data_IF_115589118813
#
_entry.id   IF_115589118813
#
_cell.length_a   1.000
_cell.length_b   1.000
_cell.length_c   1.000
_cell.angle_alpha   90.00
_cell.angle_beta   90.00
_cell.angle_gamma   90.00
#
_symmetry.space_group_name_H-M   'P 1'
#
loop_
_entity.id
_entity.type
_entity.pdbx_description
1 polymer ?
#
# COMPACT_ATOMS: atom_id res chain seq x y z
N UNK A 1 9.53 8.69 4.73
CA UNK A 1 9.28 8.95 3.22
C UNK A 1 8.09 9.41 2.77
N UNK A 2 6.85 8.63 3.32
CA UNK A 2 5.78 9.18 2.52
C UNK A 2 4.83 9.64 3.15
N UNK A 3 4.95 10.31 4.23
CA UNK A 3 4.82 11.52 5.09
C UNK A 3 5.43 12.82 4.11
N UNK A 4 6.66 12.79 3.85
CA UNK A 4 7.60 14.23 2.89
C UNK A 4 6.78 14.51 1.64
N UNK A 5 6.66 13.03 1.30
CA UNK A 5 5.78 13.18 -0.61
C UNK A 5 4.95 14.23 -0.24
N UNK A 6 3.89 13.43 0.75
CA UNK A 6 2.28 14.60 1.21
C UNK A 6 2.43 15.87 1.24
N UNK A 7 3.73 15.97 2.36
CA UNK A 7 3.28 17.09 2.76
C UNK A 7 4.32 18.45 1.31
N UNK A 8 4.75 17.50 0.45
CA UNK A 8 5.60 18.66 -1.14
C UNK A 8 3.99 18.10 -2.35
N UNK A 9 3.08 17.66 -1.64
CA UNK A 9 1.73 17.56 -2.58
C UNK A 9 1.96 16.58 -3.25
N UNK A 10 2.49 15.62 -3.48
CA UNK A 10 2.56 13.91 -3.60
C UNK A 10 2.08 12.81 -3.41
N UNK A 11 0.57 12.95 -3.68
CA UNK A 11 -0.37 12.06 -3.33
C UNK A 11 0.81 10.21 -3.32
N UNK A 12 0.47 9.71 -2.01
CA UNK A 12 1.85 8.48 -2.10
C UNK A 12 1.17 7.56 -1.21
N UNK A 13 0.59 6.35 -1.73
CA UNK A 13 0.07 5.04 -0.88
C UNK A 13 1.48 4.36 -0.25
N UNK A 14 1.37 4.29 0.31
CA UNK A 14 2.44 2.93 1.43
C UNK A 14 1.84 1.70 1.48
N UNK A 15 2.40 0.57 0.12
CA UNK A 15 1.82 -0.62 0.65
C UNK A 15 3.12 -1.21 1.70
N UNK A 16 2.27 -2.12 2.94
CA UNK A 16 3.11 -2.60 3.88
C UNK A 16 2.73 -3.77 4.58
N UNK A 17 3.73 -5.09 4.98
CA UNK A 17 2.86 -5.84 6.33
C UNK A 17 3.07 -4.61 7.19
N UNK A 18 3.82 -3.87 7.93
CA UNK A 18 3.77 -3.31 9.29
C UNK A 18 3.15 -2.13 9.28
N UNK A 19 1.71 -2.68 9.14
CA UNK A 19 0.27 -1.31 9.10
C UNK A 19 0.51 -0.51 10.24
N UNK A 20 0.62 -1.51 11.85
CA UNK A 20 0.62 -0.49 12.83
C UNK A 20 1.59 0.59 12.93
N UNK A 21 3.31 -0.01 12.43
CA UNK A 21 4.36 1.10 12.71
C UNK A 21 3.96 1.68 11.65
N UNK A 22 3.36 1.67 10.13
CA UNK A 22 3.07 2.78 9.32
C UNK A 22 2.33 4.34 9.88
N UNK A 23 0.93 3.43 10.66
CA UNK A 23 0.39 4.56 11.29
C UNK A 23 1.26 5.19 12.19
N UNK A 24 1.90 4.77 13.26
CA UNK A 24 2.54 5.13 14.39
C UNK A 24 3.18 6.30 13.99
N UNK A 25 4.07 6.16 13.05
CA UNK A 25 5.08 7.22 12.34
C UNK A 25 3.90 8.42 11.33
N UNK A 26 2.78 7.89 11.37
CA UNK A 26 2.04 9.61 10.74
C UNK A 26 1.86 9.09 9.07
N UNK A 27 2.06 7.49 8.20
CA UNK A 27 1.79 8.04 7.31
C UNK A 27 -0.07 7.40 6.50
N UNK A 28 -0.44 8.54 6.11
CA UNK A 28 -1.79 8.96 5.61
C UNK A 28 -2.62 7.55 5.00
N UNK A 29 -2.17 7.26 3.97
CA UNK A 29 -2.74 6.16 3.28
C UNK A 29 -2.15 4.93 2.74
N UNK A 30 -2.66 4.07 3.33
CA UNK A 30 -1.91 2.78 4.03
C UNK A 30 -2.65 1.86 3.11
N UNK A 31 -2.16 0.54 2.60
CA UNK A 31 -2.67 -0.53 2.43
C UNK A 31 -1.73 -2.01 2.83
N UNK A 32 -2.70 -2.80 3.24
CA UNK A 32 -2.02 -3.76 4.12
C UNK A 32 -1.13 -5.20 2.34
N UNK A 33 0.12 -4.99 2.67
CA UNK A 33 0.19 -6.42 1.67
C UNK A 33 -0.03 -7.62 1.48
N UNK A 34 0.47 -8.84 0.97
CA UNK A 34 0.37 -10.24 1.07
C UNK A 34 0.46 -10.70 2.75
N UNK A 35 1.81 -9.96 2.80
CA UNK A 35 2.28 -10.77 3.49
C UNK A 35 3.59 -10.52 4.38
N UNK A 36 4.24 -10.66 5.48
CA UNK A 36 5.80 -10.33 6.10
C UNK A 36 6.64 -10.23 4.59
N UNK A 37 6.86 -11.89 4.14
CA UNK A 37 7.66 -12.12 3.13
C UNK A 37 6.67 -12.00 1.81
N UNK A 38 7.48 -11.53 0.78
CA UNK A 38 6.52 -11.02 -0.49
C UNK A 38 5.40 -10.52 -0.10
N UNK A 39 5.68 -8.82 0.40
CA UNK A 39 5.18 -8.04 0.92
C UNK A 39 3.83 -7.70 -0.72
N UNK A 40 4.22 -7.84 -1.66
CA UNK A 40 3.87 -7.33 -3.26
C UNK A 40 3.27 -8.87 -3.82
N UNK A 41 3.35 -9.58 -3.75
CA UNK A 41 3.09 -11.05 -4.21
C UNK A 41 3.06 -12.00 -3.33
N UNK A 42 3.50 -13.28 -4.28
CA UNK A 42 2.92 -14.74 -3.85
C UNK A 42 3.91 -15.84 -4.31
N UNK A 43 4.78 -15.96 -3.93
CA UNK A 43 6.06 -17.07 -4.33
C UNK A 43 5.71 -18.59 -4.45
N UNK A 44 4.40 -19.12 -3.70
CA UNK A 44 3.70 -20.33 -4.30
C UNK A 44 2.95 -20.18 -5.34
N UNK A 45 2.43 -19.20 -5.65
CA UNK A 45 0.74 -19.26 -6.27
C UNK A 45 1.62 -19.35 -7.49
N UNK A 46 0.57 -20.13 -8.50
CA UNK A 46 1.10 -20.09 -10.33
C UNK A 46 1.69 -18.64 -10.92
N UNK A 47 1.92 -18.39 -11.84
CA UNK A 47 2.26 -17.26 -12.53
C UNK A 47 1.04 -16.33 -13.00
N UNK A 48 -0.21 -16.67 -13.19
CA UNK A 48 -1.41 -16.39 -13.58
C UNK A 48 -1.86 -15.90 -12.44
N UNK A 49 -1.99 -16.61 -10.76
CA UNK A 49 -2.42 -16.62 -9.62
C UNK A 49 -1.93 -15.37 -8.76
N UNK A 50 -0.06 -15.05 -9.18
CA UNK A 50 0.63 -13.99 -8.43
C UNK A 50 0.47 -12.60 -9.15
N UNK A 51 0.53 -13.01 -10.45
CA UNK A 51 -0.47 -11.23 -11.34
C UNK A 51 -1.62 -10.94 -11.03
N UNK A 52 -2.62 -12.15 -10.61
CA UNK A 52 -3.90 -11.76 -9.81
C UNK A 52 -3.71 -10.65 -8.48
N UNK A 53 -2.68 -11.36 -7.86
CA UNK A 53 -2.37 -10.82 -6.42
C UNK A 53 -1.86 -9.47 -6.46
N UNK A 54 -0.80 -9.08 -7.60
CA UNK A 54 -0.44 -8.46 -7.63
C UNK A 54 -1.23 -7.24 -8.25
N UNK A 55 -2.41 -7.54 -9.04
CA UNK A 55 -3.14 -6.74 -9.77
C UNK A 55 -3.85 -5.89 -8.52
N UNK A 56 -4.88 -6.83 -7.66
CA UNK A 56 -5.39 -6.44 -6.77
C UNK A 56 -5.04 -5.80 -5.82
N UNK A 57 -3.52 -5.97 -5.12
CA UNK A 57 -2.54 -5.02 -4.52
C UNK A 57 -2.86 -3.61 -5.24
N UNK A 58 -2.67 -3.42 -6.59
CA UNK A 58 -2.40 -2.22 -7.38
C UNK A 58 -3.62 -1.35 -7.09
N UNK A 59 -4.52 -2.15 -7.33
CA UNK A 59 -6.29 -1.83 -7.41
C UNK A 59 -6.33 -1.01 -6.38
N UNK A 60 -6.12 -1.88 -5.57
CA UNK A 60 -6.50 -0.87 -4.08
C UNK A 60 -5.46 -0.08 -3.65
N UNK A 61 -4.16 0.14 -3.85
CA UNK A 61 -3.51 1.03 -3.97
C UNK A 61 -4.24 2.15 -4.70
N UNK A 62 -4.44 1.92 -5.82
CA UNK A 62 -5.00 3.08 -6.71
C UNK A 62 -6.04 3.53 -6.08
N UNK A 63 -7.47 2.58 -5.10
CA UNK A 63 -8.45 3.40 -4.68
C UNK A 63 -8.43 3.88 -3.61
N UNK A 64 -7.08 3.85 -3.05
CA UNK A 64 -6.77 4.24 -1.89
C UNK A 64 -6.15 5.46 -2.18
N UNK A 65 -5.49 6.21 -3.45
CA UNK A 65 -4.79 7.01 -3.63
C UNK A 65 -5.74 8.20 -3.93
N UNK A 66 -7.31 7.70 -4.64
CA UNK A 66 -8.11 8.49 -4.98
C UNK A 66 -9.16 8.91 -4.19
N UNK A 67 -8.94 8.32 -3.09
CA UNK A 67 -10.02 8.35 -1.70
C UNK A 67 -9.44 9.96 -1.27
N UNK A 68 -10.35 10.75 -1.40
CA UNK A 68 -9.86 12.53 -0.18
C UNK A 68 -9.41 11.80 1.11
N UNK A 69 -8.22 12.77 1.50
CA UNK A 69 -6.89 12.05 2.66
C UNK A 69 -8.08 12.77 3.84
N UNK A 70 -8.79 11.47 4.76
CA UNK A 70 -9.10 11.41 5.92
C UNK A 70 -8.77 12.21 7.37
N UNK A 71 -7.52 12.82 6.75
CA UNK A 71 -7.00 12.99 7.56
C UNK A 71 -7.06 15.13 7.48
N UNK A 72 -7.88 15.67 7.37
CA UNK A 72 -8.94 16.91 7.38
C UNK A 72 -9.78 17.16 8.27
#
# INVERSE_FOLDING_TARGET
>A
MTTELEKAGIPTVQVTSALPIAKMVGANRLVLGNGIIHVVGDARASAEEEKKVRRQLVEKALAALRAEDKSA
#
